data_IF_440510242551
#
_entry.id   IF_440510242551
#
_cell.length_a   1.000
_cell.length_b   1.000
_cell.length_c   1.000
_cell.angle_alpha   90.00
_cell.angle_beta   90.00
_cell.angle_gamma   90.00
#
_symmetry.space_group_name_H-M   'P 1'
#
loop_
_entity.id
_entity.type
_entity.pdbx_description
1 polymer ?
#
# COMPACT_ATOMS: atom_id res chain seq x y z
N UNK A 1 -5.45 -18.51 8.82
CA UNK A 1 -4.55 -17.93 8.89
C UNK A 1 -3.50 -17.68 7.94
N UNK A 2 -3.45 -19.14 7.34
CA UNK A 2 -2.21 -19.59 6.10
C UNK A 2 -3.08 -18.88 5.05
N UNK A 3 -4.29 -18.90 4.82
CA UNK A 3 -5.13 -18.62 3.41
C UNK A 3 -4.77 -16.76 3.47
N UNK A 4 -4.89 -16.18 4.50
CA UNK A 4 -4.96 -15.11 4.84
C UNK A 4 -3.34 -14.48 4.14
N UNK A 5 -2.22 -14.94 4.86
CA UNK A 5 -1.14 -15.21 4.36
C UNK A 5 -0.69 -15.46 3.21
N UNK A 6 -1.54 -16.28 2.13
CA UNK A 6 -1.59 -16.69 0.81
C UNK A 6 -1.99 -15.53 -0.19
N UNK A 7 -3.03 -15.15 0.44
CA UNK A 7 -3.98 -13.75 -0.12
C UNK A 7 -2.81 -12.75 -0.05
N UNK A 8 -2.51 -12.35 1.06
CA UNK A 8 -1.33 -11.05 1.39
C UNK A 8 -0.12 -10.74 0.20
N UNK A 9 0.65 -12.44 0.06
CA UNK A 9 1.63 -12.94 -0.83
C UNK A 9 0.94 -12.75 -2.02
N UNK A 10 -0.42 -12.78 -2.75
CA UNK A 10 -0.95 -12.74 -4.22
C UNK A 10 -1.51 -11.29 -4.70
N UNK A 11 -1.09 -10.03 -3.95
CA UNK A 11 -1.53 -9.22 -3.89
C UNK A 11 -2.62 -8.35 -3.67
N UNK A 12 -3.63 -9.10 -2.41
CA UNK A 12 -4.73 -8.75 -2.40
C UNK A 12 -4.93 -7.58 -1.90
N UNK A 13 -5.55 -6.96 -1.80
CA UNK A 13 -5.58 -4.84 -1.36
C UNK A 13 -6.07 -5.41 0.10
N UNK A 14 -7.27 -6.39 0.12
CA UNK A 14 -7.80 -6.21 1.27
C UNK A 14 -7.36 -6.50 2.09
N UNK A 15 -6.68 -8.21 2.13
CA UNK A 15 -5.78 -8.94 2.87
C UNK A 15 -4.64 -7.94 3.55
N UNK A 16 -3.89 -7.01 2.55
CA UNK A 16 -3.13 -5.87 2.85
C UNK A 16 -3.32 -5.20 3.92
N UNK A 17 -4.40 -4.48 3.58
CA UNK A 17 -5.13 -3.22 4.34
C UNK A 17 -5.49 -4.49 5.76
N UNK A 18 -5.90 -5.19 5.96
CA UNK A 18 -6.01 -5.93 7.02
C UNK A 18 -5.32 -6.02 8.22
N UNK A 19 -3.90 -6.26 8.14
CA UNK A 19 -2.86 -6.47 8.50
C UNK A 19 -2.09 -5.31 8.87
N UNK A 20 -3.03 -3.96 8.26
CA UNK A 20 -2.32 -2.67 8.42
C UNK A 20 -2.72 -1.91 9.48
N UNK A 21 -2.00 -0.56 10.86
CA UNK A 21 -2.29 -0.86 11.74
C UNK A 21 -2.78 0.21 11.83
N UNK A 22 -4.13 1.15 12.45
CA UNK A 22 -4.63 2.25 12.30
C UNK A 22 -3.84 3.29 12.13
N UNK A 23 -2.95 3.78 12.48
CA UNK A 23 -1.60 4.75 12.45
C UNK A 23 -1.15 4.57 10.40
N UNK A 24 -1.01 3.26 9.85
CA UNK A 24 -0.69 2.88 8.88
C UNK A 24 -2.13 3.09 8.04
N UNK A 25 -3.18 3.20 8.24
CA UNK A 25 -4.19 3.75 7.42
C UNK A 25 -4.65 4.93 7.65
N UNK A 26 -4.04 5.44 8.62
CA UNK A 26 -4.95 7.05 8.56
C UNK A 26 -4.43 7.80 7.63
N UNK A 27 -3.21 8.10 7.07
CA UNK A 27 -3.03 8.47 6.07
C UNK A 27 -4.34 8.19 4.70
N UNK A 28 -4.32 7.27 4.24
CA UNK A 28 -5.63 6.76 3.28
C UNK A 28 -6.88 7.55 3.88
N UNK A 29 -7.50 7.39 4.97
CA UNK A 29 -8.41 7.97 5.10
C UNK A 29 -8.64 9.27 5.57
N UNK A 30 -7.74 10.08 5.61
CA UNK A 30 -7.70 11.48 6.07
C UNK A 30 -7.71 11.96 4.27
N UNK A 31 -7.26 11.36 2.87
CA UNK A 31 -6.96 11.50 1.87
C UNK A 31 -8.28 11.17 1.13
N UNK A 32 -8.90 10.30 1.60
CA UNK A 32 -10.51 10.19 1.45
C UNK A 32 -11.48 10.59 1.51
N UNK A 33 -11.31 11.03 3.26
CA UNK A 33 -12.54 11.71 3.38
C UNK A 33 -12.26 13.49 3.34
N UNK A 34 -11.08 13.98 2.96
CA UNK A 34 -11.34 14.88 2.47
C UNK A 34 -11.46 15.73 1.17
N UNK A 35 -11.79 14.46 0.46
CA UNK A 35 -12.90 15.09 -0.86
C UNK A 35 -14.28 14.99 -0.54
N UNK A 36 -14.91 15.69 -0.85
CA UNK A 36 -16.15 16.40 -0.84
C UNK A 36 -17.20 15.74 -1.36
N UNK A 37 -16.66 14.26 -2.23
CA UNK A 37 -17.67 13.12 -3.17
C UNK A 37 -16.89 11.97 -1.81
N UNK A 38 -16.96 11.19 -1.27
CA UNK A 38 -16.16 10.09 -1.11
C UNK A 38 -17.48 9.55 -0.51
N UNK A 39 -17.72 7.97 -0.36
CA UNK A 39 -18.77 7.11 0.06
C UNK A 39 -18.34 6.62 1.73
N UNK A 40 -16.93 6.48 1.88
CA UNK A 40 -16.75 6.44 3.53
C UNK A 40 -17.02 6.86 4.69
N UNK A 41 -17.31 8.15 4.25
CA UNK A 41 -17.18 9.00 5.62
C UNK A 41 -18.93 9.16 6.02
N UNK A 42 -20.33 8.92 5.00
CA UNK A 42 -21.48 8.26 5.04
C UNK A 42 -21.95 7.31 5.31
N UNK A 43 -20.41 6.06 5.47
CA UNK A 43 -21.00 4.92 5.88
C UNK A 43 -21.20 4.38 7.73
N UNK A 44 -22.07 3.73 7.81
CA UNK A 44 -22.40 3.52 9.50
C UNK A 44 -21.08 2.75 10.44
N UNK A 45 -20.32 2.07 9.16
CA UNK A 45 -19.26 1.64 10.11
C UNK A 45 -18.11 2.15 10.17
N UNK A 46 -17.91 2.78 9.34
CA UNK A 46 -16.73 4.06 9.44
C UNK A 46 -17.53 5.00 10.79
N UNK A 47 -18.71 5.48 11.01
CA UNK A 47 -18.99 6.43 11.99
C UNK A 47 -18.74 5.67 13.24
N UNK A 48 -19.33 4.61 13.11
CA UNK A 48 -19.22 3.72 14.31
C UNK A 48 -17.98 3.13 14.92
N UNK A 49 -16.65 2.84 14.09
CA UNK A 49 -15.74 2.74 14.50
C UNK A 49 -14.50 3.35 14.45
N UNK A 50 -14.67 4.54 13.66
CA UNK A 50 -13.43 5.46 13.63
C UNK A 50 -13.05 6.68 15.23
N UNK A 51 -11.85 6.37 15.00
CA UNK A 51 -10.78 5.99 14.55
C UNK A 51 -9.86 4.45 14.38
N UNK A 52 -10.87 3.14 15.03
CA UNK A 52 -10.24 2.05 14.67
C UNK A 52 -10.26 1.58 13.33
N UNK A 53 -9.62 2.02 12.37
CA UNK A 53 -9.90 1.99 10.49
C UNK A 53 -9.57 0.22 10.53
N UNK A 54 -8.65 -0.69 10.91
CA UNK A 54 -8.86 -2.02 11.38
C UNK A 54 -10.22 -2.64 11.38
N UNK A 55 -11.20 -2.11 11.91
CA UNK A 55 -12.61 -3.03 11.72
C UNK A 55 -13.26 -2.31 10.27
N UNK A 56 -13.17 -1.23 9.45
CA UNK A 56 -13.53 -0.77 8.43
C UNK A 56 -12.40 -1.18 7.36
N UNK A 57 -11.60 -1.38 7.22
CA UNK A 57 -10.43 -1.82 6.29
C UNK A 57 -10.95 -1.92 5.07
N UNK A 58 -12.15 -3.08 4.85
CA UNK A 58 -12.81 -3.32 3.68
C UNK A 58 -13.30 -1.85 2.90
N UNK A 59 -13.69 -1.09 3.63
CA UNK A 59 -14.70 0.47 3.23
C UNK A 59 -13.67 0.93 2.64
N UNK A 60 -12.41 1.18 3.42
CA UNK A 60 -11.46 1.89 2.81
C UNK A 60 -10.86 1.44 1.41
N UNK A 61 -10.61 -0.14 0.92
CA UNK A 61 -10.06 -0.99 0.13
C UNK A 61 -11.25 -0.56 -1.40
N UNK A 62 -12.83 -0.61 -0.74
CA UNK A 62 -13.50 -0.33 -1.79
C UNK A 62 -13.73 1.46 -2.31
N UNK A 63 -13.25 2.39 -1.25
CA UNK A 63 -13.31 3.33 -1.60
C UNK A 63 -11.69 3.54 -2.67
N UNK A 64 -10.71 3.19 -2.71
CA UNK A 64 -9.89 3.10 -3.10
C UNK A 64 -9.79 2.61 -4.35
N UNK A 65 -10.61 1.32 -4.88
CA UNK A 65 -10.60 1.05 -6.49
C UNK A 65 -11.67 1.86 -6.55
N UNK A 66 -12.41 2.95 -6.47
CA UNK A 66 -13.22 3.48 -6.76
C UNK A 66 -12.99 5.40 -6.65
N UNK A 67 -11.89 5.44 -6.30
CA UNK A 67 -11.02 7.01 -6.32
C UNK A 67 -10.77 6.85 -7.65
N UNK A 68 -10.48 8.49 -7.89
CA UNK A 68 -9.62 8.79 -8.89
C UNK A 68 -10.63 9.05 -10.43
N UNK A 69 -12.05 9.25 -10.14
CA UNK A 69 -12.45 10.01 -11.06
C UNK A 69 -13.54 9.06 -12.28
N UNK A 70 -13.44 7.93 -12.25
CA UNK A 70 -14.20 7.49 -13.21
C UNK A 70 -16.10 6.77 -13.14
N UNK A 71 -16.44 7.66 -11.98
CA UNK A 71 -17.43 7.07 -11.36
C UNK A 71 -18.87 7.07 -12.51
N UNK A 72 -18.55 7.66 -13.70
CA UNK A 72 -19.79 6.84 -14.95
C UNK A 72 -18.84 5.57 -15.36
N UNK A 73 -17.83 5.37 -15.22
CA UNK A 73 -17.25 3.69 -15.73
C UNK A 73 -17.63 3.27 -14.66
N UNK A 74 -17.62 3.13 -13.54
CA UNK A 74 -17.68 2.89 -12.27
C UNK A 74 -19.63 2.35 -12.58
N UNK A 75 -20.16 3.42 -12.70
CA UNK A 75 -22.09 3.04 -13.17
C UNK A 75 -22.20 1.73 -14.13
N UNK A 76 -21.25 2.00 -15.17
CA UNK A 76 -21.24 0.68 -15.91
C UNK A 76 -20.87 -0.93 -15.41
N UNK A 77 -20.27 -0.02 -14.40
CA UNK A 77 -19.67 -1.63 -13.67
C UNK A 77 -20.91 -1.98 -12.55
N UNK A 78 -21.71 -1.20 -12.33
CA UNK A 78 -22.60 -1.48 -10.89
C UNK A 78 -22.24 -1.23 -9.90
N UNK A 79 -21.36 0.20 -9.92
CA UNK A 79 -20.92 1.05 -8.82
C UNK A 79 -19.65 0.25 -8.37
N UNK A 80 -19.22 -0.86 -8.95
CA UNK A 80 -18.24 -1.17 -8.20
C UNK A 80 -16.76 -0.80 -8.58
N UNK A 81 -15.81 -0.91 -8.19
CA UNK A 81 -14.55 -0.19 -9.07
C UNK A 81 -13.76 -1.29 -9.66
N UNK A 82 -13.05 -0.80 -10.19
CA UNK A 82 -11.89 -2.08 -11.08
C UNK A 82 -10.97 -3.05 -9.64
N UNK A 83 -11.03 -4.08 -10.67
CA UNK A 83 -10.08 -4.99 -9.81
C UNK A 83 -8.56 -3.86 -9.48
N UNK A 84 -8.12 -4.34 -8.19
CA UNK A 84 -7.06 -3.72 -7.60
C UNK A 84 -5.76 -3.91 -8.93
N UNK A 85 -5.44 -5.22 -9.17
CA UNK A 85 -4.41 -5.59 -10.47
C UNK A 85 -4.96 -4.44 -11.59
N UNK A 86 -6.14 -4.03 -12.41
CA UNK A 86 -5.94 -3.30 -13.31
C UNK A 86 -5.44 -1.66 -12.71
N UNK A 87 -6.11 -1.52 -11.68
CA UNK A 87 -5.46 -0.16 -11.05
C UNK A 87 -3.71 -0.23 -10.86
N UNK A 88 -3.41 -0.98 -10.41
CA UNK A 88 -1.77 -0.99 -10.21
C UNK A 88 -1.15 -1.11 -11.70
N UNK A 89 -1.69 -1.99 -12.69
CA UNK A 89 -0.98 -1.85 -14.12
C UNK A 89 -1.61 -0.59 -14.52
N UNK A 90 -2.79 0.00 -14.52
CA UNK A 90 -2.67 1.33 -14.70
C UNK A 90 -1.80 2.12 -14.53
N UNK A 91 -1.58 2.64 -12.71
CA UNK A 91 -0.58 3.23 -12.63
C UNK A 91 0.74 3.05 -12.98
N UNK A 92 0.96 1.71 -13.51
CA UNK A 92 2.30 1.62 -13.99
C UNK A 92 2.31 2.33 -15.69
N UNK A 93 1.52 2.05 -16.15
CA UNK A 93 0.93 2.63 -17.82
C UNK A 93 1.09 3.95 -17.80
N UNK A 94 0.73 4.90 -16.92
CA UNK A 94 0.98 5.99 -16.62
C UNK A 94 2.05 7.01 -16.40
N UNK A 95 2.91 6.04 -15.74
CA UNK A 95 4.70 6.55 -15.48
C UNK A 95 4.96 5.72 -16.24
N UNK A 96 4.80 5.01 -17.26
CA UNK A 96 5.84 3.99 -18.19
C UNK A 96 6.97 3.57 -17.41
N UNK A 97 6.22 2.83 -16.45
CA UNK A 97 7.18 1.63 -15.55
C UNK A 97 6.40 0.55 -16.14
N UNK A 98 7.66 -0.41 -16.57
CA UNK A 98 7.28 -1.81 -16.91
C UNK A 98 6.49 -2.44 -15.86
N UNK A 99 5.32 -3.36 -16.45
CA UNK A 99 4.39 -3.99 -16.23
C UNK A 99 4.04 -5.18 -16.80
N UNK A 100 3.26 -6.46 -16.13
CA UNK A 100 2.79 -7.45 -16.72
C UNK A 100 1.61 -7.66 -15.91
N UNK A 101 0.19 -7.55 -17.03
CA UNK A 101 -1.16 -8.23 -16.19
C UNK A 101 -1.00 -9.25 -15.49
N UNK A 102 -1.75 -9.24 -14.66
CA UNK A 102 -1.96 -10.49 -13.55
C UNK A 102 -0.54 -10.49 -12.16
N UNK A 103 0.46 -9.82 -12.43
CA UNK A 103 1.53 -9.42 -11.41
C UNK A 103 1.80 -8.71 -10.61
N UNK A 104 0.51 -8.55 -10.21
CA UNK A 104 0.08 -7.30 -8.77
C UNK A 104 1.73 -6.93 -8.17
N UNK A 105 2.22 -7.94 -7.56
CA UNK A 105 3.00 -7.93 -7.13
C UNK A 105 3.99 -7.34 -7.37
N UNK A 106 4.49 -7.62 -8.77
CA UNK A 106 5.66 -7.26 -9.17
C UNK A 106 5.63 -5.91 -9.69
N UNK A 107 4.38 -6.13 -10.10
CA UNK A 107 4.06 -4.08 -10.49
C UNK A 107 4.15 -3.11 -9.67
N UNK A 108 3.87 -3.93 -8.58
CA UNK A 108 4.05 -2.91 -7.18
C UNK A 108 5.49 -2.86 -6.85
N UNK A 109 6.44 -3.57 -6.46
CA UNK A 109 7.37 -3.29 -6.76
C UNK A 109 8.28 -2.79 -7.75
N UNK A 110 7.75 -2.77 -9.02
CA UNK A 110 8.63 -1.85 -9.61
C UNK A 110 8.12 -0.42 -9.34
N UNK A 111 6.58 -0.40 -8.90
CA UNK A 111 6.78 1.25 -8.66
C UNK A 111 7.04 1.80 -7.22
N UNK A 112 7.28 0.72 -6.80
CA UNK A 112 8.10 1.26 -5.41
C UNK A 112 9.37 1.42 -5.58
N UNK A 113 10.41 0.69 -6.43
CA UNK A 113 11.61 1.26 -6.88
C UNK A 113 11.67 2.42 -7.58
N UNK A 114 10.78 3.05 -8.57
CA UNK A 114 10.93 4.06 -9.01
C UNK A 114 10.67 5.32 -8.10
N UNK A 115 9.59 5.16 -7.56
CA UNK A 115 9.36 6.09 -6.39
C UNK A 115 10.44 6.42 -5.23
N UNK A 116 11.47 4.81 -5.02
CA UNK A 116 12.42 5.04 -3.94
C UNK A 116 13.47 5.52 -4.58
N UNK A 117 13.73 5.65 -5.76
CA UNK A 117 14.27 6.31 -6.78
C UNK A 117 14.64 7.67 -6.74
N UNK A 118 13.23 7.93 -6.28
CA UNK A 118 12.88 9.69 -6.82
C UNK A 118 13.00 10.04 -5.56
N UNK A 119 12.60 9.23 -4.87
CA UNK A 119 13.07 10.23 -2.87
C UNK A 119 14.44 10.28 -2.94
N UNK A 120 14.86 8.77 -2.98
CA UNK A 120 16.33 9.24 -2.97
C UNK A 120 17.31 10.48 -3.39
N UNK A 121 17.04 10.59 -4.85
CA UNK A 121 16.94 11.94 -5.43
C UNK A 121 16.94 13.07 -4.92
N UNK A 122 15.70 13.04 -4.36
CA UNK A 122 14.83 14.34 -3.61
C UNK A 122 15.65 14.80 -2.39
N UNK A 123 16.08 14.06 -1.51
CA UNK A 123 17.02 14.10 -0.65
C UNK A 123 17.92 14.62 -0.51
N UNK A 124 18.58 16.22 0.75
CA UNK A 124 19.64 16.87 0.80
C UNK A 124 20.96 15.41 0.91
N UNK A 125 22.10 15.85 0.62
CA UNK A 125 23.76 15.11 0.66
C UNK A 125 23.68 14.75 2.12
N UNK A 126 23.60 15.39 3.42
CA UNK A 126 23.10 15.32 4.77
C UNK A 126 22.34 14.09 4.95
N UNK A 127 21.33 14.11 4.35
CA UNK A 127 20.20 13.01 4.79
C UNK A 127 20.53 11.85 4.00
N UNK A 128 21.16 11.89 2.85
CA UNK A 128 21.14 10.33 2.07
C UNK A 128 22.46 9.91 3.07
N UNK A 129 23.67 10.84 3.42
CA UNK A 129 24.92 10.08 4.12
C UNK A 129 23.81 9.51 5.18
N UNK A 130 23.57 10.41 6.46
CA UNK A 130 22.60 10.17 7.54
C UNK A 130 21.87 8.22 7.34
N UNK A 131 21.29 8.80 6.13
CA UNK A 131 20.51 7.48 5.68
C UNK A 131 21.11 6.00 5.51
N UNK A 132 22.13 5.96 4.88
CA UNK A 132 23.35 5.40 4.58
C UNK A 132 23.59 5.19 5.37
N UNK A 133 23.88 5.62 6.48
CA UNK A 133 25.02 4.95 7.66
C UNK A 133 23.91 4.63 8.66
N UNK A 134 22.57 4.88 8.46
CA UNK A 134 21.70 3.68 9.27
C UNK A 134 21.52 2.98 8.81
N UNK A 135 21.51 2.42 7.55
CA UNK A 135 21.68 1.15 6.71
C UNK A 135 22.87 0.46 6.75
N UNK A 136 23.73 0.90 7.22
CA UNK A 136 24.89 0.18 7.11
C UNK A 136 25.58 -0.68 8.76
N UNK A 137 24.75 0.23 9.55
CA UNK A 137 24.09 -0.18 11.07
C UNK A 137 23.57 -1.04 11.08
N UNK A 138 22.09 -1.18 10.81
CA UNK A 138 21.03 -2.33 10.69
C UNK A 138 21.81 -3.25 9.76
N UNK A 139 22.24 -3.39 9.35
CA UNK A 139 22.59 -4.58 8.28
C UNK A 139 23.66 -5.36 9.09
N UNK A 140 24.92 -4.81 9.73
CA UNK A 140 25.85 -5.08 10.86
C UNK A 140 25.29 -5.70 11.90
N UNK A 141 24.22 -5.14 12.19
CA UNK A 141 23.46 -5.64 13.27
C UNK A 141 22.77 -6.78 13.09
N UNK A 142 22.38 -7.30 12.01
CA UNK A 142 21.58 -8.44 11.51
C UNK A 142 22.46 -9.20 11.12
N UNK A 143 23.51 -9.02 10.76
CA UNK A 143 25.01 -9.89 10.21
C UNK A 143 25.44 -10.59 11.58
N UNK A 144 25.46 -9.76 12.55
CA UNK A 144 25.72 -10.12 13.98
C UNK A 144 24.81 -11.25 14.85
N UNK A 145 23.72 -10.62 14.50
CA UNK A 145 22.63 -11.41 14.99
C UNK A 145 22.59 -13.22 14.36
N UNK A 146 22.54 -12.99 13.17
CA UNK A 146 22.35 -14.67 12.42
C UNK A 146 23.88 -15.39 12.52
N UNK A 147 25.24 -14.30 13.00
CA UNK A 147 26.22 -15.01 13.61
C UNK A 147 26.45 -15.63 14.92
N UNK A 148 25.67 -15.19 16.02
CA UNK A 148 25.21 -15.40 17.12
C UNK A 148 24.22 -16.95 16.88
N UNK A 149 22.96 -17.16 16.13
CA UNK A 149 22.35 -18.17 15.79
C UNK A 149 22.75 -19.08 15.40
N UNK A 150 23.95 -19.34 14.84
CA UNK A 150 24.69 -20.20 13.87
C UNK A 150 25.96 -20.45 14.66
N UNK A 151 26.28 -20.16 15.91
CA UNK A 151 27.70 -20.43 16.71
C UNK A 151 26.71 -21.12 18.06
N UNK A 152 25.38 -21.07 18.12
CA UNK A 152 24.65 -21.77 19.33
C UNK A 152 23.83 -22.72 19.11
N UNK A 153 24.12 -23.75 18.11
CA UNK A 153 23.34 -24.62 17.12
C UNK A 153 24.65 -25.89 17.40
#
# INVERSE_FOLDING_TARGET
MREMFDRLRGGDLYAVLSFATNKELEPLVSIITAKLTNFLDVKDEYKQHHPDHGRYHALIGDELRLYGGNSLMNLGRGGEGPPYDEIVADVCWKLSVPYEKGQTVGNEDNLLDIFLEQRWHSLASAERDRLAGAAREGAGSADARHRQARLGA
#
